data_IF_477063683940
#
_entry.id   IF_477063683940
#
_cell.length_a   1.000
_cell.length_b   1.000
_cell.length_c   1.000
_cell.angle_alpha   90.00
_cell.angle_beta   90.00
_cell.angle_gamma   90.00
#
_symmetry.space_group_name_H-M   'P 1'
#
loop_
_entity.id
_entity.type
_entity.pdbx_description
1 polymer ?
#
# COMPACT_ATOMS: atom_id res chain seq x y z
N UNK A 1 21.97 -63.96 -3.77
CA UNK A 1 21.51 -62.61 -4.85
C UNK A 1 19.79 -62.24 -4.59
N UNK A 2 20.34 -61.20 -3.51
CA UNK A 2 18.39 -60.26 -3.46
C UNK A 2 17.99 -59.71 -4.84
N UNK A 3 17.36 -60.23 -5.59
CA UNK A 3 16.56 -59.31 -6.36
C UNK A 3 15.98 -58.48 -5.96
N UNK A 4 16.32 -57.61 -5.89
CA UNK A 4 15.38 -55.88 -5.96
C UNK A 4 14.17 -56.18 -6.83
N UNK A 5 13.40 -56.65 -7.27
CA UNK A 5 12.25 -56.48 -8.21
C UNK A 5 11.78 -54.68 -8.05
N UNK A 6 12.47 -53.82 -8.60
CA UNK A 6 11.96 -52.57 -8.53
C UNK A 6 11.16 -52.20 -9.46
N UNK A 7 10.02 -52.11 -8.43
CA UNK A 7 8.16 -51.96 -8.55
C UNK A 7 8.22 -50.35 -9.48
N UNK A 8 8.68 -50.26 -10.49
CA UNK A 8 8.03 -49.43 -11.82
C UNK A 8 6.68 -49.63 -11.66
N UNK A 9 6.50 -48.26 -11.42
CA UNK A 9 4.11 -48.27 -11.54
C UNK A 9 3.90 -48.72 -12.81
N UNK A 10 2.82 -48.94 -12.78
CA UNK A 10 1.95 -49.54 -14.06
C UNK A 10 1.64 -48.23 -15.04
N UNK A 11 1.56 -48.62 -15.79
CA UNK A 11 0.81 -47.35 -16.60
C UNK A 11 -0.06 -47.24 -16.47
N UNK A 12 -1.26 -47.83 -16.27
CA UNK A 12 -2.87 -47.02 -15.37
C UNK A 12 -1.98 -45.72 -14.07
N UNK A 13 -0.86 -46.07 -12.65
CA UNK A 13 -0.38 -45.33 -12.13
C UNK A 13 0.28 -44.07 -12.66
N UNK A 14 0.84 -44.23 -14.13
CA UNK A 14 1.15 -43.07 -14.47
C UNK A 14 0.08 -41.96 -14.91
N UNK A 15 -0.75 -42.76 -15.51
CA UNK A 15 -2.35 -42.17 -15.73
C UNK A 15 -2.80 -41.68 -15.00
N UNK A 16 -3.21 -42.01 -13.83
CA UNK A 16 -3.66 -41.50 -12.95
C UNK A 16 -2.49 -40.24 -12.26
N UNK A 17 -1.74 -40.79 -12.17
CA UNK A 17 -0.50 -39.53 -11.79
C UNK A 17 -0.61 -38.42 -12.51
N UNK A 18 -1.00 -38.20 -13.70
CA UNK A 18 -0.88 -37.60 -14.61
C UNK A 18 -2.72 -36.73 -14.22
N UNK A 19 -3.40 -37.42 -14.34
CA UNK A 19 -4.78 -36.44 -14.14
C UNK A 19 -4.45 -35.95 -12.72
N UNK A 20 -4.14 -36.45 -11.62
CA UNK A 20 -4.30 -35.90 -10.39
C UNK A 20 -3.21 -34.47 -10.49
N UNK A 21 -2.06 -34.40 -11.37
CA UNK A 21 -1.11 -33.65 -11.36
C UNK A 21 -1.72 -32.66 -12.20
N UNK A 22 -2.69 -32.92 -13.20
CA UNK A 22 -3.82 -32.49 -13.87
C UNK A 22 -4.79 -31.18 -13.12
N UNK A 23 -4.94 -32.13 -12.17
CA UNK A 23 -6.47 -31.46 -11.55
C UNK A 23 -5.50 -30.63 -10.79
N UNK A 24 -4.38 -30.86 -9.79
CA UNK A 24 -3.61 -29.86 -9.02
C UNK A 24 -3.11 -28.32 -9.85
N UNK A 25 -3.02 -28.69 -10.76
CA UNK A 25 -2.47 -27.54 -11.81
C UNK A 25 -3.68 -26.93 -12.46
N UNK A 26 -4.83 -27.55 -12.68
CA UNK A 26 -5.74 -26.30 -13.10
C UNK A 26 -6.57 -25.81 -12.25
N UNK A 27 -6.60 -26.42 -10.95
CA UNK A 27 -6.87 -25.52 -9.40
C UNK A 27 -6.07 -24.29 -9.07
N UNK A 28 -4.56 -24.64 -9.09
CA UNK A 28 -3.59 -24.27 -8.54
C UNK A 28 -3.53 -22.60 -9.65
N UNK A 29 -3.91 -23.03 -11.34
CA UNK A 29 -3.87 -22.16 -11.97
C UNK A 29 -5.00 -20.75 -12.09
N UNK A 30 -5.85 -21.55 -11.70
CA UNK A 30 -7.50 -20.71 -11.79
C UNK A 30 -7.32 -19.69 -10.63
N UNK A 31 -7.22 -20.33 -8.94
CA UNK A 31 -6.46 -19.77 -7.91
C UNK A 31 -5.77 -18.22 -8.04
N UNK A 32 -5.02 -18.72 -8.72
CA UNK A 32 -3.50 -17.83 -9.02
C UNK A 32 -4.28 -16.36 -10.13
N UNK A 33 -4.87 -17.59 -10.99
CA UNK A 33 -5.30 -16.14 -12.05
C UNK A 33 -6.92 -15.40 -11.46
N UNK A 34 -7.33 -15.75 -10.46
CA UNK A 34 -8.24 -15.17 -10.50
C UNK A 34 -7.44 -13.67 -9.14
N UNK A 35 -6.65 -13.69 -8.85
CA UNK A 35 -5.98 -12.61 -8.24
C UNK A 35 -5.78 -11.19 -9.51
N UNK A 36 -5.93 -11.60 -10.58
CA UNK A 36 -5.64 -10.55 -11.59
C UNK A 36 -7.48 -9.84 -11.77
N UNK A 37 -8.18 -10.12 -11.17
CA UNK A 37 -9.73 -9.71 -11.44
C UNK A 37 -10.15 -8.71 -9.68
N UNK A 38 -9.91 -7.68 -10.23
CA UNK A 38 -9.53 -6.35 -9.15
C UNK A 38 -11.01 -6.11 -8.15
N UNK A 39 -11.07 -6.09 -6.70
CA UNK A 39 -12.30 -6.08 -6.35
C UNK A 39 -12.69 -4.97 -6.59
N UNK A 40 -13.83 -4.87 -6.41
CA UNK A 40 -13.90 -3.38 -6.73
C UNK A 40 -13.81 -2.23 -5.71
N UNK A 41 -13.97 -1.13 -6.04
CA UNK A 41 -13.69 0.26 -5.53
C UNK A 41 -15.02 1.19 -5.23
N UNK A 42 -15.79 1.54 -4.99
CA UNK A 42 -16.57 2.11 -4.92
C UNK A 42 -16.66 3.93 -4.61
N UNK A 43 -16.37 4.74 -6.02
CA UNK A 43 -15.91 6.10 -5.52
C UNK A 43 -17.50 6.81 -4.74
N UNK A 44 -16.75 7.42 -3.63
CA UNK A 44 -17.76 8.23 -3.02
C UNK A 44 -18.56 9.56 -3.60
N UNK A 45 -19.53 10.24 -2.71
CA UNK A 45 -20.13 11.41 -3.60
C UNK A 45 -19.05 12.72 -3.81
N UNK A 46 -17.58 12.70 -2.97
CA UNK A 46 -16.85 13.20 -3.06
C UNK A 46 -15.58 13.45 -4.76
N UNK A 47 -15.96 12.06 -5.73
CA UNK A 47 -15.20 11.84 -6.61
C UNK A 47 -15.79 12.66 -7.85
N UNK A 48 -15.15 12.99 -8.15
CA UNK A 48 -15.66 13.90 -9.90
C UNK A 48 -15.79 13.31 -10.75
N UNK A 49 -14.62 12.92 -10.71
CA UNK A 49 -13.53 11.82 -12.35
C UNK A 49 -12.60 10.76 -11.68
N UNK A 50 -12.55 9.57 -12.09
CA UNK A 50 -11.33 8.57 -11.98
C UNK A 50 -10.56 8.59 -13.86
N UNK A 51 -9.29 8.57 -13.62
CA UNK A 51 -8.91 8.75 -15.11
C UNK A 51 -7.87 7.50 -14.61
N UNK A 52 -6.66 6.99 -15.78
CA UNK A 52 -6.11 5.71 -16.02
C UNK A 52 -4.17 6.52 -15.44
N UNK A 53 -3.59 6.04 -14.50
CA UNK A 53 -2.42 6.38 -14.53
C UNK A 53 -1.67 6.36 -15.88
N UNK A 54 -2.12 5.76 -16.58
CA UNK A 54 -1.82 5.66 -18.03
C UNK A 54 -2.00 6.95 -19.09
N UNK A 55 -2.86 8.18 -17.97
CA UNK A 55 -3.16 9.36 -19.21
C UNK A 55 -1.92 10.02 -18.80
N UNK A 56 -1.33 9.82 -17.76
CA UNK A 56 0.26 10.40 -17.53
C UNK A 56 1.48 9.88 -18.53
N UNK A 57 1.19 8.88 -18.22
CA UNK A 57 1.97 7.69 -19.22
C UNK A 57 1.50 6.53 -19.93
N UNK A 58 1.72 7.62 -21.62
CA UNK A 58 1.04 6.10 -22.32
C UNK A 58 1.84 4.60 -22.34
N UNK A 59 2.77 4.42 -21.95
CA UNK A 59 4.08 3.36 -21.76
C UNK A 59 3.07 2.04 -20.62
N UNK A 60 2.14 2.73 -19.93
CA UNK A 60 1.42 1.89 -19.50
C UNK A 60 0.07 1.06 -19.95
N UNK A 61 -0.74 1.76 -21.02
CA UNK A 61 -1.24 1.24 -21.66
C UNK A 61 -1.50 -0.34 -21.67
N UNK A 62 -2.57 -1.19 -21.12
CA UNK A 62 -2.52 -2.88 -22.00
C UNK A 62 -1.51 -3.04 -20.81
N UNK A 63 -0.78 -2.83 -20.18
CA UNK A 63 0.17 -3.13 -18.98
C UNK A 63 -0.77 -3.52 -17.90
N UNK A 64 0.28 -4.78 -17.01
CA UNK A 64 -0.76 -4.96 -15.63
C UNK A 64 -0.56 -4.26 -14.35
N UNK A 65 0.32 -3.11 -15.09
CA UNK A 65 0.74 -1.99 -13.64
C UNK A 65 0.07 -0.54 -14.21
N UNK A 66 -1.02 -0.31 -15.15
CA UNK A 66 -2.00 0.63 -15.28
C UNK A 66 -3.12 0.18 -13.77
N UNK A 67 -3.60 1.52 -13.25
CA UNK A 67 -4.37 1.54 -12.18
C UNK A 67 -5.06 2.75 -12.22
N UNK A 68 -6.17 2.80 -11.85
CA UNK A 68 -6.88 4.25 -11.25
C UNK A 68 -6.43 4.97 -10.51
N UNK A 69 -6.64 6.32 -11.24
CA UNK A 69 -6.23 7.84 -10.48
C UNK A 69 -7.90 8.14 -9.64
N UNK A 70 -8.17 8.69 -8.38
CA UNK A 70 -9.04 8.92 -8.41
C UNK A 70 -9.34 10.44 -7.87
N UNK A 71 -10.20 11.30 -8.27
CA UNK A 71 -9.68 12.80 -8.33
C UNK A 71 -11.24 13.26 -7.84
N UNK A 72 -10.91 13.63 -6.52
CA UNK A 72 -11.76 14.47 -6.34
C UNK A 72 -11.35 16.61 -5.59
N UNK A 73 -12.39 16.93 -6.59
CA UNK A 73 -12.29 18.54 -6.30
C UNK A 73 -12.91 19.06 -5.77
N UNK A 74 -13.04 20.02 -4.81
CA UNK A 74 -13.68 21.30 -4.37
C UNK A 74 -14.29 22.23 -5.40
N UNK A 75 -15.36 22.92 -4.56
CA UNK A 75 -16.70 23.91 -5.27
C UNK A 75 -15.01 24.95 -5.65
N UNK A 76 -14.41 25.22 -4.30
CA UNK A 76 -13.40 26.35 -4.17
C UNK A 76 -11.58 25.93 -4.09
N UNK A 77 -11.60 27.13 -5.46
CA UNK A 77 -9.49 26.89 -5.28
C UNK A 77 -9.09 26.73 -4.37
N UNK A 78 -7.80 26.06 -4.62
CA UNK A 78 -6.66 25.85 -3.01
C UNK A 78 -5.62 24.72 -4.06
N UNK A 79 -4.82 24.34 -3.16
CA UNK A 79 -3.68 23.48 -3.41
C UNK A 79 -4.59 22.00 -3.98
N UNK A 80 -3.52 21.10 -3.88
CA UNK A 80 -3.66 20.04 -4.54
C UNK A 80 -2.74 18.90 -3.60
N UNK A 81 -3.13 17.94 -3.30
CA UNK A 81 -2.90 16.99 -2.46
C UNK A 81 -3.12 15.87 -2.98
N UNK A 82 -1.84 14.54 -2.58
CA UNK A 82 -1.93 13.57 -3.35
C UNK A 82 -1.69 12.10 -2.56
N UNK A 83 -2.36 11.86 -2.08
CA UNK A 83 -2.43 10.40 -1.24
C UNK A 83 -2.27 9.22 -2.08
N UNK A 84 -1.03 8.58 -1.72
CA UNK A 84 -0.02 6.94 -2.41
C UNK A 84 -0.80 5.72 -1.35
N UNK A 85 -1.41 4.80 -2.05
CA UNK A 85 -1.66 3.78 -1.72
C UNK A 85 -1.41 1.97 -2.28
N UNK A 86 -0.68 1.16 -1.64
CA UNK A 86 -0.56 0.09 -1.97
C UNK A 86 0.72 0.74 -2.78
N UNK A 87 1.79 0.97 -2.77
CA UNK A 87 3.05 1.15 -3.08
C UNK A 87 3.79 0.05 -2.72
N UNK A 88 3.37 -1.04 -1.27
CA UNK A 88 3.65 -2.26 -1.72
C UNK A 88 2.15 -2.92 -1.24
N UNK A 89 1.89 -4.00 -2.26
CA UNK A 89 0.36 -4.89 -1.81
C UNK A 89 0.73 -5.98 -0.74
N UNK A 90 1.23 -5.98 -0.10
CA UNK A 90 1.19 -6.64 1.00
C UNK A 90 1.28 -5.73 2.31
N UNK A 91 1.27 -4.77 2.48
CA UNK A 91 0.84 -3.39 3.25
C UNK A 91 -0.53 -2.91 3.07
N UNK A 92 -1.77 -3.85 3.76
CA UNK A 92 -3.05 -3.91 3.26
C UNK A 92 -4.11 -2.44 4.27
N UNK A 93 -3.03 -2.04 5.57
CA UNK A 93 -3.21 -0.59 5.77
C UNK A 93 -2.94 0.49 5.01
N UNK A 94 -2.19 0.34 3.89
CA UNK A 94 -1.38 2.08 3.26
C UNK A 94 -2.99 2.02 2.23
N UNK A 95 -3.22 0.22 1.06
CA UNK A 95 -4.28 0.98 0.11
C UNK A 95 -5.85 0.71 1.42
N UNK A 96 -6.14 0.19 2.29
CA UNK A 96 -7.39 0.22 2.84
C UNK A 96 -7.72 2.04 3.20
N UNK A 97 -6.81 2.56 3.92
CA UNK A 97 -6.79 4.37 3.71
C UNK A 97 -6.84 4.86 2.57
N UNK A 98 -6.23 4.61 1.36
CA UNK A 98 -6.94 5.15 0.50
C UNK A 98 -8.27 4.10 0.04
N UNK A 99 -8.34 3.45 -0.17
CA UNK A 99 -10.13 3.56 -0.18
C UNK A 99 -10.75 3.99 0.77
N UNK A 100 -10.82 4.19 1.64
CA UNK A 100 -11.68 5.01 3.02
C UNK A 100 -11.84 6.16 2.50
N UNK A 101 -10.65 6.49 2.17
CA UNK A 101 -10.61 8.39 1.47
C UNK A 101 -11.75 8.28 0.27
N UNK A 102 -10.86 7.61 -0.83
CA UNK A 102 -12.24 7.40 -2.16
C UNK A 102 -13.55 7.10 -1.62
N UNK A 103 -13.91 6.64 -0.94
CA UNK A 103 -15.50 5.61 -0.55
C UNK A 103 -16.40 7.03 0.62
N UNK A 104 -15.39 7.88 1.08
CA UNK A 104 -15.82 8.88 2.46
C UNK A 104 -15.27 10.40 1.98
N UNK A 105 -14.27 10.79 1.29
CA UNK A 105 -13.73 12.07 1.63
C UNK A 105 -14.52 12.96 0.45
N UNK A 106 -14.83 14.12 1.00
CA UNK A 106 -15.32 15.33 0.50
C UNK A 106 -13.95 16.61 0.07
N UNK A 107 -14.32 17.01 -1.20
CA UNK A 107 -13.52 18.17 -1.05
C UNK A 107 -13.76 19.43 -1.09
N UNK A 108 -13.81 20.78 -0.07
CA UNK A 108 -14.60 22.03 -0.26
C UNK A 108 -13.60 22.43 -1.20
N UNK A 109 -12.34 22.60 -0.26
CA UNK A 109 -11.24 23.59 -1.25
C UNK A 109 -10.18 22.79 -1.62
N UNK A 110 -9.70 23.36 -3.00
CA UNK A 110 -8.41 22.86 -3.53
C UNK A 110 -8.71 21.06 -4.14
N UNK A 111 -7.95 20.20 -4.00
CA UNK A 111 -7.93 18.55 -4.54
C UNK A 111 -7.36 17.71 -4.18
N UNK A 112 -7.88 16.56 -3.81
CA UNK A 112 -7.47 15.48 -3.09
C UNK A 112 -7.24 14.32 -4.37
N UNK A 113 -6.02 14.00 -4.51
CA UNK A 113 -5.88 12.75 -5.76
C UNK A 113 -5.40 11.34 -4.67
N UNK A 114 -6.26 10.22 -5.50
CA UNK A 114 -6.05 9.32 -4.11
C UNK A 114 -5.62 8.05 -5.47
N UNK A 115 -4.50 7.22 -4.65
CA UNK A 115 -4.27 5.87 -6.16
C UNK A 115 -3.73 4.96 -4.70
N UNK A 116 -5.02 4.06 -5.52
CA UNK A 116 -5.19 2.93 -4.12
C UNK A 116 -4.45 1.87 -3.98
N UNK A 117 -3.81 1.77 -5.47
CA UNK A 117 -3.19 0.63 -6.07
C UNK A 117 -1.75 1.08 -6.69
N UNK A 118 -0.94 1.57 -6.31
CA UNK A 118 0.41 2.21 -6.85
C UNK A 118 0.69 1.21 -7.83
N UNK A 119 1.23 0.01 -6.71
CA UNK A 119 2.00 -1.15 -7.66
C UNK A 119 0.91 -1.97 -8.31
N UNK A 120 0.07 -2.18 -9.32
CA UNK A 120 -0.71 -2.57 -9.15
C UNK A 120 -0.69 -4.20 -10.10
N UNK A 121 0.72 -4.20 -10.46
CA UNK A 121 1.13 -5.52 -10.70
C UNK A 121 1.31 -6.27 -9.53
N UNK A 122 1.90 -5.81 -8.05
CA UNK A 122 2.05 -6.91 -7.15
C UNK A 122 0.89 -6.94 -6.82
N UNK A 123 -0.13 -6.41 -6.95
CA UNK A 123 -1.56 -6.70 -6.24
C UNK A 123 -2.07 -8.37 -6.89
N UNK A 124 -1.15 -8.41 -8.05
CA UNK A 124 -1.54 -9.81 -8.77
C UNK A 124 -1.26 -11.38 -8.83
N UNK A 125 -0.53 -11.24 -7.23
CA UNK A 125 0.36 -12.70 -6.95
C UNK A 125 0.47 -12.03 -4.91
N UNK A 126 1.10 -13.19 -4.49
CA UNK A 126 1.55 -13.00 -3.41
C UNK A 126 2.94 -13.39 -3.59
N UNK A 127 4.24 -12.80 -2.38
CA UNK A 127 5.00 -13.00 -2.19
C UNK A 127 5.73 -14.47 -2.51
N UNK A 128 6.47 -15.24 -3.19
CA UNK A 128 6.99 -16.27 -2.57
C UNK A 128 7.69 -17.13 -1.59
N UNK A 129 6.95 -18.33 -1.13
CA UNK A 129 7.48 -18.57 0.29
C UNK A 129 7.34 -18.16 1.23
N UNK A 130 6.29 -17.04 1.14
CA UNK A 130 5.67 -16.68 2.67
C UNK A 130 4.04 -17.25 3.13
N UNK A 131 3.65 -17.63 2.46
CA UNK A 131 2.61 -18.84 2.75
C UNK A 131 1.17 -17.56 3.21
N UNK A 132 1.48 -16.23 2.36
CA UNK A 132 0.30 -15.54 2.57
C UNK A 132 -1.03 -15.49 2.01
N UNK A 133 -2.05 -15.22 2.46
CA UNK A 133 -3.42 -15.67 2.12
C UNK A 133 -2.99 -14.76 0.53
N UNK A 134 -4.12 -15.29 -0.63
CA UNK A 134 -4.56 -14.58 -1.36
C UNK A 134 -5.36 -13.12 -1.01
N UNK A 135 -5.94 -13.70 0.09
CA UNK A 135 -7.57 -12.38 0.38
C UNK A 135 -7.39 -12.29 1.78
N UNK A 136 -8.16 -11.10 2.07
CA UNK A 136 -8.47 -11.29 3.49
C UNK A 136 -10.07 -10.35 3.58
N UNK A 137 -10.99 -10.18 4.82
CA UNK A 137 -11.83 -9.88 4.86
C UNK A 137 -11.69 -8.45 6.02
N UNK A 138 -13.00 -7.86 5.36
CA UNK A 138 -13.53 -6.81 6.61
C UNK A 138 -14.70 -6.56 6.59
N UNK A 139 -14.97 -6.82 8.27
CA UNK A 139 -16.93 -7.06 8.21
C UNK A 139 -17.47 -5.40 8.18
N UNK A 140 -18.41 -5.48 7.16
CA UNK A 140 -18.99 -4.06 7.06
C UNK A 140 -20.50 -4.26 7.82
N UNK A 141 -21.23 -3.56 8.25
CA UNK A 141 -22.69 -3.24 8.38
C UNK A 141 -23.65 -4.38 7.32
N UNK A 142 -23.41 -4.28 6.30
CA UNK A 142 -24.20 -5.03 5.16
C UNK A 142 -23.14 -6.36 4.99
N UNK A 143 -22.97 -7.06 5.40
CA UNK A 143 -21.68 -8.53 5.54
C UNK A 143 -20.14 -7.77 5.17
N UNK A 144 -19.66 -9.11 5.14
CA UNK A 144 -17.86 -9.10 5.17
C UNK A 144 -17.83 -8.77 3.41
N UNK A 145 -16.23 -7.90 3.23
CA UNK A 145 -15.77 -7.39 2.03
C UNK A 145 -14.71 -8.23 1.93
N UNK A 146 -14.25 -8.31 1.04
CA UNK A 146 -12.86 -9.01 0.70
C UNK A 146 -12.30 -8.23 -0.16
N UNK A 147 -11.17 -8.14 0.26
CA UNK A 147 -9.76 -7.11 -0.08
C UNK A 147 -8.57 -8.10 -0.47
N UNK A 148 -7.95 -8.00 -1.20
CA UNK A 148 -6.71 -8.59 -2.03
C UNK A 148 -5.45 -8.04 -1.21
N UNK A 149 -4.90 -9.08 -0.35
CA UNK A 149 -3.22 -9.69 -0.35
C UNK A 149 -2.19 -9.83 -0.96
N UNK A 150 -1.47 -8.63 -1.60
CA UNK A 150 -0.23 -9.01 -2.50
C UNK A 150 1.02 -9.17 -2.22
N UNK A 151 1.95 -9.08 -3.26
CA UNK A 151 3.15 -8.87 -3.15
C UNK A 151 3.91 -7.70 -2.95
N UNK A 152 4.92 -7.84 -1.92
CA UNK A 152 6.37 -6.52 -1.91
C UNK A 152 6.27 -5.73 -3.29
N UNK A 153 7.03 -6.23 -4.38
CA UNK A 153 7.45 -6.20 -5.66
C UNK A 153 6.60 -6.52 -6.80
N UNK A 154 6.11 -5.82 -7.84
CA UNK A 154 5.84 -5.93 -9.14
C UNK A 154 5.57 -7.80 -9.33
N UNK A 155 4.65 -8.14 -9.91
CA UNK A 155 4.66 -9.68 -10.16
C UNK A 155 5.90 -9.99 -11.27
N UNK A 156 6.41 -10.95 -11.13
CA UNK A 156 7.83 -11.62 -11.53
C UNK A 156 7.44 -12.02 -12.85
N UNK A 157 5.94 -12.75 -13.03
CA UNK A 157 5.65 -12.95 -14.36
C UNK A 157 5.29 -11.47 -15.28
N UNK A 158 4.90 -10.40 -14.65
CA UNK A 158 4.85 -9.08 -16.15
C UNK A 158 6.34 -8.10 -16.05
N UNK A 159 7.17 -8.89 -14.94
CA UNK A 159 8.60 -8.14 -15.07
C UNK A 159 9.68 -9.53 -14.48
N UNK A 160 10.45 -9.89 -15.61
CA UNK A 160 11.35 -10.68 -15.39
C UNK A 160 12.46 -10.24 -16.88
N UNK A 161 13.82 -10.85 -16.28
CA UNK A 161 14.64 -10.88 -15.02
C UNK A 161 14.83 -10.32 -14.01
N UNK A 162 14.95 -10.60 -12.51
CA UNK A 162 15.77 -10.20 -11.86
C UNK A 162 17.11 -9.69 -11.95
N UNK A 163 17.51 -8.98 -12.10
CA UNK A 163 19.14 -8.69 -12.49
C UNK A 163 20.12 -9.28 -11.44
N UNK A 164 21.35 -9.54 -11.24
CA UNK A 164 22.32 -9.70 -9.83
C UNK A 164 22.52 -8.52 -9.05
N UNK A 165 22.16 -7.19 -9.79
CA UNK A 165 22.47 -5.99 -8.85
C UNK A 165 21.37 -5.11 -10.28
N UNK A 166 20.47 -4.29 -9.29
CA UNK A 166 19.88 -3.43 -9.53
C UNK A 166 20.88 -2.07 -9.22
N UNK A 167 20.51 -1.62 -10.58
CA UNK A 167 20.78 0.20 -10.36
C UNK A 167 19.47 0.87 -10.79
N UNK A 168 19.32 1.70 -9.96
CA UNK A 168 17.93 2.72 -10.34
C UNK A 168 18.32 4.01 -10.86
N UNK A 169 17.04 4.19 -11.36
CA UNK A 169 17.55 5.29 -12.44
C UNK A 169 17.64 6.46 -11.54
N UNK A 170 17.89 6.69 -10.58
CA UNK A 170 18.91 7.18 -9.63
C UNK A 170 19.91 6.90 -9.25
N UNK A 171 20.78 5.85 -9.78
CA UNK A 171 21.65 5.44 -9.92
C UNK A 171 22.37 4.70 -8.46
N UNK A 172 21.25 4.43 -7.77
CA UNK A 172 21.35 3.56 -6.81
C UNK A 172 21.50 1.62 -6.82
N UNK A 173 23.03 1.26 -6.58
CA UNK A 173 23.20 0.25 -6.49
C UNK A 173 21.92 -0.17 -5.34
N UNK A 174 21.55 -1.76 -5.80
CA UNK A 174 20.51 -2.23 -4.72
C UNK A 174 21.09 -3.65 -5.17
N UNK A 175 20.10 -4.81 -4.34
CA UNK A 175 19.96 -6.17 -4.51
C UNK A 175 19.11 -6.91 -5.66
N UNK A 176 19.50 -7.50 -6.53
CA UNK A 176 18.43 -7.51 -8.02
C UNK A 176 17.24 -7.52 -7.76
N UNK A 177 16.40 -8.00 -6.61
CA UNK A 177 15.10 -8.70 -6.48
C UNK A 177 14.70 -6.66 -6.64
N UNK A 178 15.35 -5.77 -6.10
CA UNK A 178 14.68 -4.95 -5.28
C UNK A 178 14.08 -3.96 -6.64
N UNK A 179 14.42 -4.35 -8.25
CA UNK A 179 14.29 -3.60 -9.42
C UNK A 179 12.41 -4.01 -9.36
N UNK A 180 11.99 -5.09 -8.62
CA UNK A 180 10.18 -5.02 -8.72
C UNK A 180 9.45 -4.22 -7.57
N UNK A 181 10.61 -3.33 -6.72
CA UNK A 181 10.34 -2.57 -5.89
C UNK A 181 9.97 -1.38 -5.96
N UNK A 182 8.76 -0.71 -5.70
CA UNK A 182 8.29 0.35 -6.59
C UNK A 182 9.23 1.88 -5.98
N UNK A 183 9.28 1.83 -4.24
CA UNK A 183 9.71 2.38 -3.23
C UNK A 183 11.18 2.05 -3.26
N UNK A 184 11.70 1.37 -4.72
CA UNK A 184 13.54 1.83 -5.13
C UNK A 184 13.63 1.90 -6.42
N UNK A 185 12.44 2.45 -6.99
CA UNK A 185 12.57 2.77 -8.49
C UNK A 185 12.05 4.35 -9.13
N UNK A 186 11.85 4.70 -7.89
CA UNK A 186 11.63 6.80 -8.37
C UNK A 186 13.16 6.77 -8.47
N UNK A 187 13.12 8.13 -9.44
CA UNK A 187 11.83 9.18 -9.70
C UNK A 187 11.11 8.16 -11.14
N UNK A 188 12.17 6.86 -11.36
CA UNK A 188 11.67 6.30 -12.64
C UNK A 188 12.06 6.33 -13.96
N UNK A 189 12.41 5.64 -14.86
CA UNK A 189 12.47 6.01 -16.02
C UNK A 189 11.74 5.57 -17.32
N UNK A 190 10.89 6.24 -18.11
CA UNK A 190 9.91 5.94 -19.24
C UNK A 190 10.57 4.80 -20.39
N UNK A 191 12.03 4.59 -20.35
CA UNK A 191 12.03 3.46 -21.12
C UNK A 191 13.07 2.04 -20.25
N UNK A 192 12.47 2.32 -18.80
CA UNK A 192 12.90 1.56 -17.59
C UNK A 192 12.01 0.60 -17.90
N UNK A 193 12.18 -0.69 -16.55
CA UNK A 193 11.23 -1.53 -16.36
C UNK A 193 10.12 -0.95 -16.17
N UNK A 194 9.49 -2.05 -15.79
CA UNK A 194 7.56 -2.10 -16.02
C UNK A 194 7.17 -0.83 -14.42
N UNK A 195 7.90 -1.64 -13.27
CA UNK A 195 8.64 -0.72 -12.11
C UNK A 195 8.86 0.46 -12.01
N UNK A 196 9.46 0.90 -13.47
CA UNK A 196 10.12 2.18 -13.13
C UNK A 196 9.68 3.04 -13.71
N UNK A 197 8.54 2.69 -14.67
CA UNK A 197 7.64 3.10 -15.84
C UNK A 197 6.62 3.53 -14.92
N UNK A 198 5.65 2.77 -13.89
CA UNK A 198 5.19 3.34 -12.96
C UNK A 198 5.70 4.47 -12.30
N UNK A 199 6.86 3.99 -11.32
CA UNK A 199 7.44 5.47 -11.15
C UNK A 199 7.19 6.58 -11.61
N UNK A 200 7.64 6.13 -12.80
CA UNK A 200 8.18 7.48 -13.72
C UNK A 200 6.38 8.24 -14.02
N UNK A 201 5.77 7.44 -14.37
CA UNK A 201 4.17 7.84 -14.72
C UNK A 201 3.60 8.38 -13.11
N UNK A 202 4.02 8.14 -11.82
CA UNK A 202 3.65 8.76 -10.56
C UNK A 202 4.10 10.34 -10.50
N UNK A 203 5.41 10.48 -10.46
CA UNK A 203 6.24 11.45 -10.94
C UNK A 203 5.38 12.48 -12.16
N UNK A 204 5.26 12.14 -13.06
CA UNK A 204 4.76 12.49 -14.01
C UNK A 204 3.58 13.22 -13.75
N UNK A 205 2.54 12.64 -13.23
CA UNK A 205 1.09 12.91 -12.76
C UNK A 205 1.78 14.38 -11.41
N UNK A 206 2.70 13.66 -10.65
CA UNK A 206 3.06 14.81 -9.24
C UNK A 206 2.94 16.38 -10.51
N UNK A 207 3.98 16.10 -11.03
CA UNK A 207 4.05 17.78 -11.80
C UNK A 207 3.11 17.88 -13.05
N UNK A 208 1.97 16.84 -13.31
CA UNK A 208 1.58 17.98 -14.50
C UNK A 208 0.03 18.30 -13.29
N UNK A 209 -0.19 17.67 -12.43
CA UNK A 209 -1.23 17.96 -11.91
C UNK A 209 -0.83 18.91 -10.49
N UNK A 210 0.30 19.40 -10.40
CA UNK A 210 0.47 20.62 -9.92
C UNK A 210 0.29 20.27 -8.34
N UNK A 211 1.07 19.02 -7.66
CA UNK A 211 0.77 18.60 -6.39
C UNK A 211 1.24 19.48 -5.38
N UNK A 212 0.69 20.01 -4.34
CA UNK A 212 1.77 20.56 -3.45
C UNK A 212 2.68 19.92 -1.80
N UNK A 213 1.23 18.77 -2.25
CA UNK A 213 1.74 17.75 -0.94
C UNK A 213 1.47 16.16 -1.21
N UNK A 214 2.85 15.84 -1.36
CA UNK A 214 2.59 13.79 -1.74
C UNK A 214 3.05 13.10 -0.69
N UNK A 215 2.06 12.21 0.09
CA UNK A 215 2.01 11.61 0.80
C UNK A 215 1.77 9.93 0.66
N UNK A 216 3.00 9.42 0.91
CA UNK A 216 2.73 7.66 0.65
C UNK A 216 2.63 7.04 1.85
N UNK A 217 1.80 5.92 2.28
CA UNK A 217 1.49 5.35 3.01
C UNK A 217 1.88 3.96 2.68
N UNK A 218 3.16 3.61 3.48
CA UNK A 218 3.29 2.44 4.16
C UNK A 218 3.10 1.54 5.46
N UNK A 219 3.62 0.35 5.53
CA UNK A 219 3.87 -0.20 6.94
C UNK A 219 5.35 -0.73 7.17
N UNK A 220 5.23 -1.22 8.24
CA UNK A 220 6.30 -1.49 8.42
C UNK A 220 6.21 -2.82 9.13
N UNK A 221 7.50 -3.27 9.42
CA UNK A 221 7.48 -4.25 10.41
C UNK A 221 7.67 -4.14 11.73
N UNK A 222 7.13 -4.13 13.18
CA UNK A 222 7.13 -4.01 14.84
C UNK A 222 8.51 -4.18 14.98
N UNK A 223 9.86 -4.90 14.56
CA UNK A 223 11.12 -5.09 14.33
C UNK A 223 12.31 -4.00 13.53
N UNK A 224 10.99 -3.17 13.18
CA UNK A 224 12.14 -2.61 12.01
C UNK A 224 12.08 -0.58 12.81
N UNK A 225 12.98 -0.08 12.82
CA UNK A 225 13.21 1.15 13.25
C UNK A 225 12.97 2.14 13.03
N UNK A 226 12.55 2.25 11.24
CA UNK A 226 11.43 3.32 11.41
C UNK A 226 10.15 2.75 11.08
N UNK A 227 9.29 3.04 11.79
CA UNK A 227 7.84 2.21 11.89
C UNK A 227 6.66 3.20 13.01
N UNK A 228 5.81 3.21 12.62
CA UNK A 228 5.15 4.63 13.64
C UNK A 228 5.46 6.34 13.28
N UNK A 229 6.53 6.63 11.92
CA UNK A 229 6.86 7.50 11.27
C UNK A 229 6.84 8.42 10.07
N UNK A 230 6.68 9.27 10.35
CA UNK A 230 6.91 10.25 9.24
C UNK A 230 7.99 10.73 8.24
N UNK A 231 8.48 9.97 7.80
CA UNK A 231 9.61 10.50 6.30
C UNK A 231 9.41 11.38 5.80
N UNK A 232 10.03 12.12 6.24
CA UNK A 232 10.00 13.47 5.22
C UNK A 232 10.99 14.05 4.48
N UNK A 233 10.87 14.71 3.22
CA UNK A 233 12.01 15.87 2.72
C UNK A 233 12.51 16.41 3.93
N UNK A 234 13.40 17.07 3.43
CA UNK A 234 13.88 18.33 4.07
C UNK A 234 12.60 19.62 3.89
N UNK A 235 12.55 19.59 2.86
CA UNK A 235 11.35 20.91 2.70
C UNK A 235 10.09 20.62 3.21
N UNK A 236 9.74 19.50 3.27
CA UNK A 236 8.79 18.66 4.29
C UNK A 236 8.50 18.74 5.54
N UNK A 237 10.10 19.09 6.25
CA UNK A 237 10.36 18.49 7.70
C UNK A 237 9.65 19.31 9.00
N UNK A 238 9.31 20.78 8.46
CA UNK A 238 8.38 21.37 9.15
C UNK A 238 7.69 20.71 9.46
N UNK A 239 6.53 20.88 8.34
CA UNK A 239 5.05 20.30 8.24
C UNK A 239 4.92 18.60 9.22
N UNK A 240 5.65 18.21 8.80
CA UNK A 240 6.08 16.49 9.47
C UNK A 240 6.55 16.73 11.16
N UNK A 241 7.04 17.91 11.33
CA UNK A 241 7.38 17.75 12.56
C UNK A 241 6.09 18.16 13.47
N UNK A 242 5.51 19.66 12.84
CA UNK A 242 4.26 19.92 13.44
C UNK A 242 3.17 18.96 13.78
N UNK A 243 2.99 18.13 12.23
CA UNK A 243 1.93 17.42 12.60
C UNK A 243 2.31 16.20 13.85
N UNK A 244 3.65 15.99 14.03
CA UNK A 244 3.43 14.67 14.61
C UNK A 244 3.23 15.23 16.13
N UNK A 245 3.64 16.68 16.59
CA UNK A 245 3.73 17.22 17.35
C UNK A 245 2.00 17.70 17.98
N UNK A 246 1.20 17.30 17.17
CA UNK A 246 -0.67 17.34 17.09
C UNK A 246 -0.60 16.13 17.23
N UNK A 247 -0.40 15.01 16.52
CA UNK A 247 -0.72 13.80 16.87
C UNK A 247 -0.10 13.34 18.30
N UNK A 248 0.83 13.28 18.71
CA UNK A 248 0.82 13.44 19.71
C UNK A 248 -0.06 13.94 21.10
N UNK A 249 -0.37 15.13 20.79
CA UNK A 249 -1.25 15.71 21.33
C UNK A 249 -2.72 15.01 21.48
N UNK A 250 -3.16 14.33 20.87
CA UNK A 250 -4.31 13.25 20.15
C UNK A 250 -3.87 11.65 21.24
N UNK A 251 -2.94 11.57 21.73
CA UNK A 251 -2.41 10.69 22.00
C UNK A 251 -2.01 9.64 20.85
N UNK A 252 -1.56 9.87 19.66
CA UNK A 252 -1.34 9.09 18.20
C UNK A 252 0.24 9.23 18.57
N UNK A 253 1.18 8.44 19.44
CA UNK A 253 2.45 8.40 19.43
C UNK A 253 2.95 8.24 18.26
N UNK A 254 4.01 9.02 17.01
CA UNK A 254 4.45 9.02 15.82
C UNK A 254 5.89 10.10 15.83
N UNK A 255 7.00 8.96 15.31
CA UNK A 255 8.25 9.90 15.28
C UNK A 255 8.06 10.85 14.35
N UNK A 256 9.30 11.44 13.81
CA UNK A 256 9.82 11.90 12.61
C UNK A 256 10.95 12.02 11.80
N UNK A 257 11.06 10.90 10.68
CA UNK A 257 12.62 10.89 10.69
C UNK A 257 12.80 11.39 9.22
N UNK A 258 13.92 12.29 8.89
CA UNK A 258 14.44 12.95 7.67
C UNK A 258 15.14 11.81 7.09
N UNK A 259 13.91 12.33 5.30
CA UNK A 259 14.58 11.38 4.17
C UNK A 259 16.35 11.49 4.26
N UNK A 260 16.72 10.08 4.04
CA UNK A 260 18.26 10.48 4.22
C UNK A 260 18.71 10.73 2.32
N UNK A 261 19.64 12.00 2.32
CA UNK A 261 20.44 12.28 1.11
C UNK A 261 20.66 11.33 -0.20
N UNK A 262 21.51 10.21 0.87
CA UNK A 262 22.13 9.95 -0.36
C UNK A 262 21.48 8.29 -0.24
N UNK A 263 20.39 7.90 0.41
CA UNK A 263 19.26 6.78 -0.09
C UNK A 263 18.28 6.98 -0.60
N UNK A 264 18.79 6.91 -2.54
CA UNK A 264 17.84 7.19 -3.45
C UNK A 264 17.11 5.77 -3.81
N UNK A 265 15.86 6.04 -4.98
CA UNK A 265 14.96 5.36 -5.38
C UNK A 265 13.75 5.17 -4.46
N UNK A 266 13.35 5.99 -3.41
CA UNK A 266 12.26 6.39 -1.97
C UNK A 266 11.25 7.84 -3.26
N UNK A 267 9.85 7.18 -2.39
CA UNK A 267 9.06 8.31 -2.58
C UNK A 267 9.39 9.94 -2.14
N UNK A 268 9.64 9.47 -0.42
CA UNK A 268 9.95 10.65 0.12
C UNK A 268 10.90 11.77 -0.09
N UNK A 269 12.05 11.28 -1.01
CA UNK A 269 13.28 11.32 -1.22
C UNK A 269 13.13 11.84 -2.93
N UNK A 270 13.15 10.59 -3.66
CA UNK A 270 12.76 11.03 -5.28
C UNK A 270 11.80 12.03 -5.86
N UNK A 271 10.62 12.21 -4.71
CA UNK A 271 9.33 12.94 -5.19
C UNK A 271 9.60 14.56 -4.43
N UNK A 272 10.43 14.77 -3.83
CA UNK A 272 11.19 16.28 -3.07
C UNK A 272 12.45 16.55 -4.23
N UNK A 273 13.13 15.93 -4.55
CA UNK A 273 14.26 15.95 -5.77
C UNK A 273 13.90 16.43 -7.00
N UNK A 274 13.00 15.43 -7.69
CA UNK A 274 12.33 15.72 -8.82
C UNK A 274 11.29 16.51 -9.01
N UNK A 275 10.33 16.87 -8.22
CA UNK A 275 9.15 18.28 -7.93
C UNK A 275 9.10 18.94 -7.10
N UNK A 276 8.48 20.30 -7.45
CA UNK A 276 8.03 20.50 -5.57
C UNK A 276 6.75 20.68 -4.86
N UNK A 277 6.94 19.40 -4.85
CA UNK A 277 5.49 18.30 -4.09
C UNK A 277 5.99 18.73 -2.44
N UNK A 278 5.80 18.72 -1.66
CA UNK A 278 6.35 18.51 -0.24
C UNK A 278 5.95 16.51 0.01
N UNK A 279 7.22 15.92 -0.19
CA UNK A 279 7.16 14.64 0.00
C UNK A 279 7.42 13.95 1.32
N UNK A 280 6.52 13.11 1.80
CA UNK A 280 5.75 12.40 2.48
C UNK A 280 5.91 10.70 2.69
N UNK A 281 6.47 10.49 3.83
CA UNK A 281 6.03 8.91 3.01
C UNK A 281 5.72 8.51 5.18
N UNK A 282 4.60 7.95 5.13
CA UNK A 282 4.20 7.45 6.83
C UNK A 282 3.80 5.98 7.00
N UNK A 283 4.35 5.23 8.01
CA UNK A 283 4.78 4.15 8.37
C UNK A 283 3.44 3.69 9.66
N UNK A 284 2.91 2.70 9.36
CA UNK A 284 2.11 2.02 10.49
C UNK A 284 2.91 0.83 10.67
N UNK A 285 2.22 0.10 11.78
CA UNK A 285 2.86 -1.07 12.38
C UNK A 285 2.33 -2.30 11.83
N UNK A 286 2.86 -3.40 10.50
CA UNK A 286 1.98 -4.39 10.29
C UNK A 286 2.60 -5.32 10.68
N UNK A 287 2.24 -6.12 11.67
CA UNK A 287 2.53 -7.36 11.65
C UNK A 287 2.91 -8.91 11.34
N UNK A 288 1.91 -9.01 10.04
CA UNK A 288 2.31 -9.66 9.15
C UNK A 288 3.30 -9.57 8.20
N UNK A 289 4.21 -8.38 8.34
CA UNK A 289 5.52 -8.71 7.41
C UNK A 289 6.50 -8.52 7.88
N UNK A 290 6.42 -8.51 9.21
CA UNK A 290 7.91 -8.92 10.15
C UNK A 290 8.28 -10.45 10.62
N UNK A 291 9.24 -10.99 10.55
CA UNK A 291 10.35 -12.31 10.46
C UNK A 291 10.07 -12.97 11.87
N UNK A 292 9.59 -12.30 13.07
CA UNK A 292 9.50 -12.61 14.47
C UNK A 292 7.54 -13.04 14.64
N UNK A 293 6.98 -13.11 13.57
CA UNK A 293 5.80 -13.43 13.56
C UNK A 293 5.58 -15.01 13.61
N UNK A 294 4.73 -15.67 13.88
CA UNK A 294 3.95 -17.20 13.39
C UNK A 294 3.45 -17.51 12.27
N UNK A 295 2.04 -18.19 12.00
CA UNK A 295 1.62 -18.29 11.23
C UNK A 295 1.48 -17.70 10.82
N UNK A 296 1.53 -16.86 8.88
CA UNK A 296 0.75 -15.85 8.57
C UNK A 296 -0.63 -16.06 8.17
N UNK A 297 -1.80 -15.52 8.16
CA UNK A 297 -2.70 -15.84 8.31
C UNK A 297 -3.74 -14.87 7.81
N UNK A 298 -5.28 -14.61 7.42
CA UNK A 298 -5.79 -13.53 7.12
C UNK A 298 -6.19 -13.12 8.39
N UNK A 299 -6.33 -13.37 9.80
CA UNK A 299 -6.65 -13.22 10.64
C UNK A 299 -5.34 -12.97 11.54
N UNK A 300 -4.43 -12.78 11.30
CA UNK A 300 -3.11 -12.38 11.53
C UNK A 300 -2.97 -10.73 10.51
N UNK A 301 -3.43 -10.40 9.67
CA UNK A 301 -3.45 -9.05 8.57
C UNK A 301 -4.45 -8.84 9.41
N UNK A 302 -5.87 -8.86 9.85
CA UNK A 302 -6.91 -7.76 10.42
C UNK A 302 -6.70 -8.05 11.88
N UNK A 303 -6.71 -8.81 12.38
CA UNK A 303 -6.21 -8.47 14.29
C UNK A 303 -5.39 -8.06 14.46
N UNK A 304 -3.93 -8.12 13.74
CA UNK A 304 -2.76 -7.90 14.17
C UNK A 304 -1.75 -8.64 15.40
N UNK A 305 -3.19 -9.65 16.53
CA UNK A 305 -2.77 -10.36 17.38
C UNK A 305 -1.70 -11.13 16.52
N UNK A 306 -0.21 -11.63 17.71
CA UNK A 306 0.92 -12.69 17.53
C UNK A 306 1.27 -13.00 19.00
N UNK A 307 1.35 -14.46 19.17
CA UNK A 307 2.25 -14.51 20.60
C UNK A 307 3.46 -14.19 20.46
N UNK A 308 4.25 -14.72 19.12
CA UNK A 308 5.51 -14.65 19.25
C UNK A 308 5.98 -12.97 19.38
N UNK A 309 5.35 -11.77 19.05
CA UNK A 309 5.31 -10.76 18.81
C UNK A 309 5.09 -9.82 20.41
N UNK A 310 4.26 -10.86 21.27
CA UNK A 310 4.27 -10.19 22.51
C UNK A 310 5.69 -10.99 23.21
N UNK A 311 6.21 -12.26 22.77
CA UNK A 311 7.46 -12.67 23.49
C UNK A 311 8.57 -12.01 23.07
N UNK A 312 8.61 -11.15 21.78
CA UNK A 312 9.58 -10.25 21.29
C UNK A 312 9.83 -8.80 22.17
N UNK A 313 8.63 -8.29 21.98
CA UNK A 313 8.03 -7.32 23.00
C UNK A 313 9.09 -7.31 24.78
N UNK A 314 8.66 -8.25 25.18
CA UNK A 314 9.11 -9.03 26.36
C UNK A 314 10.53 -8.93 26.22
N UNK A 315 11.30 -8.98 25.45
CA UNK A 315 12.77 -9.14 25.44
C UNK A 315 13.61 -7.73 24.72
N UNK A 316 12.42 -6.89 24.41
CA UNK A 316 13.24 -5.25 23.92
C UNK A 316 14.17 -5.78 22.32
N UNK A 317 12.84 -6.45 21.75
CA UNK A 317 13.68 -6.69 20.29
C UNK A 317 12.27 -6.20 18.93
N UNK A 318 11.33 -5.38 19.28
CA UNK A 318 10.43 -4.51 18.59
C UNK A 318 11.02 -2.87 18.90
N UNK A 319 10.78 -2.13 17.98
CA UNK A 319 10.57 -0.61 18.11
C UNK A 319 9.05 -0.05 18.42
N UNK A 320 7.94 -0.64 18.57
CA UNK A 320 6.84 -0.35 19.04
C UNK A 320 6.45 -1.49 19.85
N UNK A 321 5.95 -0.18 21.28
CA UNK A 321 4.94 -1.55 22.14
C UNK A 321 4.05 -2.28 21.60
N UNK A 322 3.88 -3.84 21.59
CA UNK A 322 3.30 -4.85 21.55
C UNK A 322 2.85 -5.57 22.73
N UNK A 323 1.36 -5.85 22.63
CA UNK A 323 0.82 -6.54 23.56
C UNK A 323 0.42 -7.19 23.04
N UNK A 324 -1.21 -7.81 23.94
CA UNK A 324 -1.93 -8.94 23.58
C UNK A 324 -3.13 -8.72 23.04
N UNK A 325 -3.19 -7.00 23.06
CA UNK A 325 -4.07 -6.55 21.69
C UNK A 325 -3.66 -6.19 20.16
N UNK A 326 -2.12 -6.27 20.45
CA UNK A 326 -1.84 -6.31 18.91
C UNK A 326 -1.88 -5.26 18.06
N UNK A 327 -1.88 -5.02 16.84
CA UNK A 327 -2.02 -3.52 15.99
C UNK A 327 -3.34 -4.20 15.21
N UNK A 328 -3.89 -4.12 14.83
CA UNK A 328 -5.50 -4.26 14.32
C UNK A 328 -5.61 -3.84 13.19
N UNK A 329 -6.12 -3.73 12.10
CA UNK A 329 -6.13 -3.23 10.92
C UNK A 329 -7.29 -2.21 10.99
N UNK A 330 -8.26 -1.92 11.77
CA UNK A 330 -8.61 -0.97 12.61
C UNK A 330 -7.57 0.29 13.09
N UNK A 331 -6.96 -0.28 13.82
CA UNK A 331 -5.43 0.66 14.06
C UNK A 331 -4.75 1.39 13.72
N UNK A 332 -4.29 0.46 12.39
CA UNK A 332 -3.19 0.84 11.55
C UNK A 332 -4.25 2.25 10.20
N UNK A 333 -4.92 2.00 9.62
CA UNK A 333 -5.74 2.50 9.02
C UNK A 333 -6.22 3.68 9.41
N UNK A 334 -6.57 3.68 10.82
CA UNK A 334 -7.11 5.07 11.76
C UNK A 334 -5.89 5.77 11.90
N UNK A 335 -4.68 5.89 12.20
CA UNK A 335 -3.81 5.82 12.25
C UNK A 335 -3.36 6.86 11.16
N UNK A 336 -3.39 6.44 9.94
CA UNK A 336 -2.69 6.67 8.25
C UNK A 336 -3.90 8.13 8.17
N UNK A 337 -5.39 7.81 8.40
CA UNK A 337 -6.51 8.83 8.09
C UNK A 337 -5.94 9.84 8.70
N UNK A 338 -6.13 9.74 10.50
CA UNK A 338 -5.83 10.68 11.40
C UNK A 338 -4.61 11.59 10.67
N UNK A 339 -3.50 10.57 10.82
CA UNK A 339 -1.95 11.25 9.84
C UNK A 339 -2.13 12.01 8.97
N UNK A 340 -3.02 11.72 7.41
CA UNK A 340 -3.77 12.37 6.25
C UNK A 340 -3.82 13.74 7.09
N UNK A 341 -5.53 13.32 7.18
CA UNK A 341 -5.93 14.68 8.01
C UNK A 341 -5.12 16.06 8.77
N UNK A 342 -4.11 15.32 9.80
CA UNK A 342 -3.15 16.22 10.41
C UNK A 342 -2.48 16.64 9.51
N UNK A 343 -1.66 16.25 8.56
CA UNK A 343 -0.95 16.61 7.66
C UNK A 343 -1.71 17.87 6.52
N UNK A 344 -2.54 17.60 6.18
CA UNK A 344 -3.62 18.38 5.38
C UNK A 344 -3.46 19.91 5.88
N UNK A 345 -4.21 19.63 7.60
CA UNK A 345 -4.20 21.13 8.74
C UNK A 345 -3.12 21.79 8.72
N UNK A 346 -1.88 21.09 9.13
CA UNK A 346 -0.87 21.31 9.28
C UNK A 346 -0.25 22.29 7.61
N UNK A 347 -0.26 21.96 6.75
CA UNK A 347 -0.02 22.34 5.59
C UNK A 347 -0.95 24.03 5.04
N UNK A 348 -1.95 24.12 5.28
CA UNK A 348 -3.02 24.78 5.35
C UNK A 348 -2.56 25.76 6.41
N UNK A 349 -2.06 25.58 6.96
CA UNK A 349 -1.30 27.04 8.31
C UNK A 349 0.14 27.63 7.59
N UNK A 350 0.34 27.21 6.52
CA UNK A 350 1.84 27.63 5.59
C UNK A 350 1.51 27.83 4.41
N UNK A 351 0.60 28.09 4.18
CA UNK A 351 -0.10 28.61 2.79
C UNK A 351 -1.53 28.79 2.23
N UNK A 352 -1.77 29.82 1.97
CA UNK A 352 -3.37 30.39 1.58
C UNK A 352 -3.64 29.63 0.37
N UNK A 353 -3.62 28.77 -0.34
CA UNK A 353 -3.90 27.09 -1.30
C UNK A 353 -4.64 26.49 -0.55
N UNK A 354 -5.23 26.45 0.37
CA UNK A 354 -5.56 25.75 1.04
C UNK A 354 -6.62 24.00 0.62
N UNK A 355 -6.19 22.67 1.21
CA UNK A 355 -6.64 22.01 1.03
C UNK A 355 -7.75 21.33 1.98
N UNK A 356 -9.28 21.61 1.80
CA UNK A 356 -10.15 21.42 2.94
C UNK A 356 -10.81 20.06 2.55
N UNK A 357 -10.38 19.22 3.44
CA UNK A 357 -11.07 17.73 2.94
C UNK A 357 -12.09 17.21 4.05
N UNK A 358 -13.82 17.38 3.53
CA UNK A 358 -14.37 16.84 4.83
C UNK A 358 -14.40 14.92 5.12
N UNK A 359 -15.13 14.64 5.77
CA UNK A 359 -15.17 13.15 5.74
C UNK A 359 -14.30 11.89 5.89
N UNK A 360 -13.47 12.68 6.20
CA UNK A 360 -12.06 12.06 6.64
C UNK A 360 -12.19 11.25 8.27
N UNK A 361 -12.37 10.07 8.35
CA UNK A 361 -12.74 9.50 9.44
C UNK A 361 -11.78 9.39 10.60
N UNK A 362 -11.86 10.06 11.93
CA UNK A 362 -10.84 10.30 13.09
C UNK A 362 -10.49 8.64 13.48
N UNK A 363 -9.30 8.81 13.99
CA UNK A 363 -8.67 7.13 14.31
C UNK A 363 -9.43 7.00 15.63
N UNK A 364 -9.95 7.45 16.36
CA UNK A 364 -10.74 7.57 17.25
C UNK A 364 -12.12 6.86 16.97
N UNK A 365 -12.93 7.71 15.52
CA UNK A 365 -14.12 6.64 15.37
C UNK A 365 -14.11 5.22 14.77
N UNK A 366 -12.82 5.41 13.84
CA UNK A 366 -11.84 4.03 13.46
C UNK A 366 -12.48 2.70 14.53
N UNK A 367 -11.56 3.26 16.05
CA UNK A 367 -11.48 2.05 16.75
C UNK A 367 -12.72 1.90 17.58
N UNK A 368 -13.58 3.11 17.27
CA UNK A 368 -15.18 3.04 18.14
C UNK A 368 -16.30 2.19 17.30
N UNK A 369 -16.12 2.24 15.83
CA UNK A 369 -17.34 1.74 14.95
C UNK A 369 -16.53 0.68 14.43
N UNK A 370 -14.97 0.54 14.16
CA UNK A 370 -14.87 -0.24 13.34
C UNK A 370 -14.35 0.18 12.09
N UNK A 371 -13.30 -0.23 10.94
CA UNK A 371 -13.38 0.56 9.90
C UNK A 371 -14.56 0.24 9.05
N UNK A 372 -15.24 -1.17 8.78
CA UNK A 372 -16.44 -1.46 8.20
C UNK A 372 -16.96 -0.63 8.23
N UNK A 373 -17.74 0.34 9.35
CA UNK A 373 -18.49 1.26 9.10
C UNK A 373 -18.28 2.26 7.87
N UNK A 374 -17.32 2.63 7.87
CA UNK A 374 -16.46 3.27 6.71
C UNK A 374 -15.96 2.82 5.38
N UNK A 375 -16.42 1.90 4.85
CA UNK A 375 -16.42 1.04 4.09
C UNK A 375 -17.52 0.38 3.31
N UNK A 376 -17.51 0.82 2.25
CA UNK A 376 -19.13 0.75 1.11
C UNK A 376 -19.12 -0.84 1.16
N UNK A 377 -20.46 -1.56 1.43
CA UNK A 377 -21.25 -2.66 1.29
C UNK A 377 -20.56 -3.49 -0.04
N UNK A 378 -20.44 -5.07 0.05
CA UNK A 378 -19.61 -6.28 -0.88
C UNK A 378 -20.73 -5.82 -2.40
N UNK A 379 -21.50 -5.53 -1.97
CA UNK A 379 -23.00 -5.33 -3.19
C UNK A 379 -22.94 -3.65 -3.72
N UNK A 380 -21.47 -3.03 -3.08
CA UNK A 380 -21.60 -1.40 -3.90
C UNK A 380 -22.78 -0.56 -2.75
N UNK A 381 -22.89 0.71 -2.59
CA UNK A 381 -23.44 1.17 -1.60
C UNK A 381 -25.07 1.08 -2.16
N UNK A 382 -25.93 0.83 -1.72
CA UNK A 382 -27.60 1.54 -2.34
C UNK A 382 -27.55 2.47 -3.45
N UNK A 383 -27.75 2.35 -5.07
CA UNK A 383 -27.50 3.74 -5.62
C UNK A 383 -28.55 4.82 -5.31
N UNK A 384 -27.40 6.11 -4.57
CA UNK A 384 -28.04 7.27 -4.03
C UNK A 384 -27.85 7.96 -5.43
N UNK A 385 -28.98 8.08 -6.54
CA UNK A 385 -29.09 9.34 -7.97
C UNK A 385 -29.97 9.83 -7.20
#
# INVERSE_FOLDING_TARGET
>A
MIEREGGYGRGWTAVVLLLMTGAVLLTASHSFLAMRVDPPIYPGPGVTHVVALSDYFEGLIGTPADTAVYILEGSEPGGTALVLGGTHANEPASSLTAITLIENAQVTRGRLIVIPRANHSAFTCTEPQEGYPQTYTIETPAGPREFRYGSRGTNPIDQWPDPVIYVNAAGQSLAGSEVRNLNRSYPGSPSGNLTEQVAYAIVKLIRQEDIDISIDLHEASPEYPVINAIVAHEDALNIAAEAAMFLEFEGMQIGVERSPANLRGLSHREWGDATDTLALLVEAPNPAQGRLRGQTTAKLIVEGIDPYYVRAAQRGLLYVPFSAEGHPIDERVGRHLQTVATLLDVYNSYTNDDIVVAGIPTLSAVLEQGLGAFLAPPSGPESGL
#
